data_IF_787032387265
#
_entry.id   IF_787032387265
#
_cell.length_a   1.000
_cell.length_b   1.000
_cell.length_c   1.000
_cell.angle_alpha   90.00
_cell.angle_beta   90.00
_cell.angle_gamma   90.00
#
_symmetry.space_group_name_H-M   'P 1'
#
loop_
_entity.id
_entity.type
_entity.pdbx_description
1 polymer ?
#
# COMPACT_ATOMS: atom_id res chain seq x y z
N UNK A 1 -47.40 25.74 38.36
CA UNK A 1 -48.63 26.18 39.23
C UNK A 1 -48.40 26.29 41.22
N UNK A 2 -47.39 24.97 41.42
CA UNK A 2 -47.19 24.97 43.21
C UNK A 2 -46.31 26.16 43.69
N UNK A 3 -45.55 26.99 42.99
CA UNK A 3 -45.01 28.23 43.09
C UNK A 3 -45.97 29.42 43.66
N UNK A 4 -46.80 29.71 42.96
CA UNK A 4 -47.56 30.74 43.01
C UNK A 4 -48.52 30.20 43.68
N UNK A 5 -48.84 29.31 44.47
CA UNK A 5 -49.89 29.20 45.84
C UNK A 5 -48.98 29.30 46.86
N UNK A 6 -47.97 29.00 47.02
CA UNK A 6 -46.88 29.12 47.62
C UNK A 6 -46.12 30.67 48.11
N UNK A 7 -46.24 31.31 47.00
CA UNK A 7 -46.23 33.19 47.09
C UNK A 7 -47.41 33.90 47.68
N UNK A 8 -48.35 33.33 47.19
CA UNK A 8 -49.67 33.53 47.53
C UNK A 8 -50.61 33.39 49.05
N UNK A 9 -49.51 32.22 49.87
CA UNK A 9 -49.29 32.28 50.93
C UNK A 9 -48.62 33.22 52.12
N UNK A 10 -47.23 33.28 51.83
CA UNK A 10 -46.56 34.34 52.07
C UNK A 10 -46.89 35.36 52.28
N UNK A 11 -47.70 36.07 50.62
CA UNK A 11 -48.14 37.39 51.05
C UNK A 11 -49.71 37.61 52.27
N UNK A 12 -50.45 36.09 52.12
CA UNK A 12 -51.24 35.71 53.14
C UNK A 12 -50.79 35.82 54.69
N UNK A 13 -49.30 35.29 54.97
CA UNK A 13 -49.08 35.09 56.10
C UNK A 13 -48.38 36.67 56.72
N UNK A 14 -47.91 37.56 55.81
CA UNK A 14 -47.62 39.09 55.66
C UNK A 14 -48.67 40.34 56.34
N UNK A 15 -49.91 39.46 55.57
CA UNK A 15 -51.72 40.44 55.58
C UNK A 15 -51.88 40.76 56.77
N UNK A 16 -51.81 39.93 58.16
CA UNK A 16 -51.90 40.16 59.04
C UNK A 16 -50.85 41.47 60.26
N UNK A 17 -49.42 41.03 59.36
CA UNK A 17 -48.82 42.24 59.82
C UNK A 17 -48.67 43.66 59.11
N UNK A 18 -49.42 43.78 58.22
CA UNK A 18 -49.30 44.67 57.50
C UNK A 18 -50.54 45.15 57.83
N UNK A 19 -51.50 44.87 58.32
CA UNK A 19 -53.21 45.01 59.16
C UNK A 19 -52.44 45.81 59.78
N UNK A 20 -51.69 45.17 61.26
CA UNK A 20 -51.35 45.59 62.21
C UNK A 20 -50.19 46.72 62.31
N UNK A 21 -49.91 47.50 61.18
CA UNK A 21 -49.33 48.56 60.87
C UNK A 21 -49.76 50.12 60.26
N UNK A 22 -51.03 49.44 59.51
CA UNK A 22 -52.52 50.14 59.08
C UNK A 22 -52.77 50.63 60.02
N UNK A 23 -53.22 50.41 61.33
CA UNK A 23 -54.51 50.60 62.24
C UNK A 23 -53.38 50.85 63.26
N UNK A 24 -52.67 51.56 63.37
CA UNK A 24 -52.01 52.41 64.09
C UNK A 24 -52.81 53.79 65.22
N UNK A 25 -53.42 53.29 65.67
CA UNK A 25 -54.83 54.44 66.68
C UNK A 25 -54.07 53.89 67.67
N UNK A 26 -53.90 55.22 68.55
CA UNK A 26 -53.18 54.89 69.93
C UNK A 26 -54.46 54.72 71.03
N UNK A 27 -54.09 53.79 71.87
CA UNK A 27 -54.84 53.17 72.85
C UNK A 27 -53.52 53.15 74.08
N UNK A 28 -52.98 53.88 74.78
CA UNK A 28 -51.61 53.46 75.82
C UNK A 28 -52.50 52.36 76.91
N UNK A 29 -52.08 51.17 76.71
CA UNK A 29 -52.38 49.98 77.91
C UNK A 29 -50.65 49.49 78.14
N UNK A 30 -49.95 49.36 79.27
CA UNK A 30 -48.71 48.54 79.33
C UNK A 30 -47.84 47.99 78.49
N UNK A 31 -46.38 49.14 78.36
CA UNK A 31 -45.48 48.49 77.50
C UNK A 31 -44.76 46.96 77.57
N UNK A 32 -45.59 46.09 78.02
CA UNK A 32 -45.76 44.61 78.20
C UNK A 32 -46.68 43.92 77.18
N UNK A 33 -47.48 44.45 77.12
CA UNK A 33 -48.93 43.86 75.63
C UNK A 33 -48.27 44.04 74.36
N UNK A 34 -47.71 45.46 74.09
CA UNK A 34 -47.27 45.74 72.83
C UNK A 34 -45.75 45.13 72.61
N UNK A 35 -44.96 44.94 73.54
CA UNK A 35 -44.00 44.13 73.02
C UNK A 35 -44.08 42.54 73.19
N UNK A 36 -44.77 41.88 73.59
CA UNK A 36 -45.49 40.42 73.42
C UNK A 36 -46.16 40.44 71.78
N UNK A 37 -46.97 41.59 71.49
CA UNK A 37 -47.34 41.53 70.13
C UNK A 37 -46.35 41.83 68.86
N UNK A 38 -45.80 41.95 69.54
CA UNK A 38 -44.51 43.00 68.14
C UNK A 38 -43.92 41.60 68.34
N UNK A 39 -43.10 40.98 69.20
CA UNK A 39 -42.61 39.67 69.51
C UNK A 39 -43.20 38.33 69.09
N UNK A 40 -44.48 38.06 69.31
CA UNK A 40 -45.25 37.06 68.67
C UNK A 40 -45.38 37.28 67.28
N UNK A 41 -45.61 38.97 66.63
CA UNK A 41 -45.58 38.79 65.25
C UNK A 41 -44.29 38.39 64.57
N UNK A 42 -43.28 39.15 65.10
CA UNK A 42 -41.35 38.65 64.60
C UNK A 42 -41.56 37.35 64.52
N UNK A 43 -42.09 36.30 65.78
CA UNK A 43 -41.79 34.60 65.36
C UNK A 43 -42.62 34.39 64.60
N UNK A 44 -43.89 34.35 64.14
CA UNK A 44 -44.51 34.29 63.20
C UNK A 44 -44.29 34.51 61.85
N UNK A 45 -43.78 35.83 61.58
CA UNK A 45 -43.29 36.30 60.11
C UNK A 45 -41.56 35.26 60.19
N UNK A 46 -41.03 35.51 61.28
CA UNK A 46 -39.56 34.32 61.09
C UNK A 46 -39.86 33.06 60.82
N UNK A 47 -40.70 32.38 61.35
CA UNK A 47 -41.15 30.82 61.53
C UNK A 47 -41.65 30.51 60.36
N UNK A 48 -42.59 31.60 59.72
CA UNK A 48 -43.18 31.55 58.36
C UNK A 48 -42.11 31.56 56.91
N UNK A 49 -40.76 32.56 57.37
CA UNK A 49 -40.38 32.58 56.42
C UNK A 49 -38.91 31.35 56.25
N UNK A 50 -38.59 30.65 57.36
CA UNK A 50 -37.79 30.02 57.55
C UNK A 50 -38.59 28.38 57.23
N UNK A 51 -39.63 28.36 57.60
CA UNK A 51 -39.94 26.89 57.10
C UNK A 51 -40.30 27.21 55.29
N UNK A 52 -40.36 28.18 54.58
CA UNK A 52 -40.24 28.19 53.24
C UNK A 52 -39.21 28.50 52.52
N UNK A 53 -37.87 29.03 53.45
CA UNK A 53 -36.42 29.16 52.74
C UNK A 53 -35.78 27.96 53.02
N UNK A 54 -35.87 27.19 54.17
CA UNK A 54 -35.33 25.68 54.20
C UNK A 54 -35.45 24.71 53.34
N UNK A 55 -36.52 24.65 52.71
CA UNK A 55 -36.72 23.62 51.57
C UNK A 55 -35.62 23.68 50.69
N UNK A 56 -35.92 25.11 49.86
CA UNK A 56 -35.10 25.57 48.75
C UNK A 56 -33.57 25.89 48.88
N UNK A 57 -33.34 26.25 49.98
CA UNK A 57 -31.62 25.85 50.53
C UNK A 57 -31.04 25.06 50.83
N UNK A 58 -32.05 23.75 51.69
CA UNK A 58 -31.43 22.62 51.45
C UNK A 58 -30.93 21.70 50.21
N UNK A 59 -32.42 22.05 49.40
CA UNK A 59 -32.31 21.59 47.90
C UNK A 59 -31.85 22.29 47.28
N UNK A 60 -30.77 23.66 47.28
CA UNK A 60 -29.69 23.71 46.76
C UNK A 60 -28.87 23.16 46.68
N UNK A 61 -28.16 22.97 48.11
CA UNK A 61 -26.79 22.61 48.69
C UNK A 61 -27.08 21.07 48.19
N UNK A 62 -27.96 20.12 48.18
CA UNK A 62 -27.83 19.08 47.91
C UNK A 62 -27.43 19.01 46.22
N UNK A 63 -28.54 20.07 45.53
CA UNK A 63 -27.54 19.83 44.02
C UNK A 63 -26.63 20.39 43.74
N UNK A 64 -25.62 21.22 44.49
CA UNK A 64 -24.06 21.63 44.61
C UNK A 64 -22.94 20.68 44.82
N UNK A 65 -23.57 19.76 46.12
CA UNK A 65 -23.46 18.55 46.54
C UNK A 65 -22.67 17.48 45.38
N UNK A 66 -24.27 17.14 45.34
CA UNK A 66 -24.48 15.93 44.00
C UNK A 66 -23.56 16.51 42.78
N UNK A 67 -23.47 17.91 42.32
CA UNK A 67 -22.86 18.46 41.19
C UNK A 67 -21.36 18.33 41.00
N UNK A 68 -20.92 18.56 42.29
CA UNK A 68 -19.36 18.14 42.86
C UNK A 68 -19.11 16.92 43.11
N UNK A 69 -19.86 15.93 43.38
CA UNK A 69 -19.49 14.38 43.60
C UNK A 69 -19.44 13.74 41.99
N UNK A 70 -20.55 14.80 41.05
CA UNK A 70 -20.55 13.86 40.07
C UNK A 70 -19.35 14.25 38.75
N UNK A 71 -18.90 15.68 38.94
CA UNK A 71 -17.57 16.14 38.48
C UNK A 71 -16.51 15.81 38.80
N UNK A 72 -16.24 15.60 40.34
CA UNK A 72 -15.20 14.61 40.85
C UNK A 72 -14.92 13.23 40.43
N UNK A 73 -15.84 12.39 40.43
CA UNK A 73 -16.56 10.97 39.66
C UNK A 73 -15.99 11.16 38.02
N UNK A 74 -16.67 11.96 37.66
CA UNK A 74 -16.63 12.08 36.11
C UNK A 74 -14.59 12.00 35.52
N UNK A 75 -14.31 12.93 36.65
CA UNK A 75 -13.10 13.50 36.46
C UNK A 75 -11.83 12.15 36.63
N UNK A 76 -12.44 11.21 37.44
CA UNK A 76 -11.47 10.08 38.02
C UNK A 76 -11.85 9.03 36.74
N UNK A 77 -13.10 9.08 36.46
CA UNK A 77 -13.10 8.32 35.33
C UNK A 77 -12.81 8.29 33.97
N UNK A 78 -12.87 9.62 33.39
CA UNK A 78 -11.84 10.37 32.38
C UNK A 78 -10.03 9.93 32.67
N UNK A 79 -9.64 10.55 33.39
CA UNK A 79 -8.27 10.02 34.40
C UNK A 79 -8.24 8.57 34.19
N UNK A 80 -8.57 7.34 34.39
CA UNK A 80 -8.55 6.40 34.11
C UNK A 80 -8.42 5.78 32.65
N UNK A 81 -9.75 5.90 32.12
CA UNK A 81 -9.73 5.80 30.89
C UNK A 81 -8.60 6.26 29.87
N UNK A 82 -7.74 7.41 30.15
CA UNK A 82 -7.05 8.21 29.81
C UNK A 82 -5.99 7.30 30.36
N UNK A 83 -5.46 6.72 31.50
CA UNK A 83 -4.50 5.99 31.42
C UNK A 83 -4.58 4.92 31.29
N UNK A 84 -5.66 3.84 30.75
CA UNK A 84 -5.69 2.83 30.14
C UNK A 84 -5.70 2.89 28.18
N UNK A 85 -6.10 3.98 27.59
CA UNK A 85 -5.73 4.03 26.88
C UNK A 85 -4.11 4.43 26.42
N UNK A 86 -3.34 5.01 27.59
CA UNK A 86 -2.27 5.04 27.34
C UNK A 86 -0.99 3.85 27.31
N UNK A 87 -1.27 3.32 28.06
CA UNK A 87 -0.95 1.77 28.28
C UNK A 87 -1.14 0.41 27.33
N UNK A 88 -2.33 0.52 26.81
CA UNK A 88 -2.81 -0.12 25.38
C UNK A 88 -1.61 0.53 24.48
N UNK A 89 -1.90 2.24 23.99
CA UNK A 89 -1.29 2.64 23.21
C UNK A 89 0.56 2.30 23.65
N UNK A 90 0.78 2.34 24.56
CA UNK A 90 2.22 1.95 24.85
C UNK A 90 2.08 0.25 24.58
N UNK A 91 1.78 -0.63 24.84
CA UNK A 91 1.31 -1.88 24.71
C UNK A 91 1.43 -2.71 23.07
N UNK A 92 1.05 -1.34 22.39
CA UNK A 92 0.85 -1.36 20.81
C UNK A 92 2.20 -1.26 20.43
N UNK A 93 2.95 -0.18 20.65
CA UNK A 93 4.30 0.51 20.13
C UNK A 93 5.03 -0.41 20.34
N UNK A 94 5.22 -1.00 21.64
CA UNK A 94 6.65 -2.09 22.20
C UNK A 94 5.95 -3.75 21.14
N UNK A 95 5.18 -3.75 20.68
CA UNK A 95 4.94 -5.20 19.64
C UNK A 95 5.49 -4.78 18.69
N UNK A 96 4.78 -3.53 18.25
CA UNK A 96 5.60 -2.74 16.61
C UNK A 96 6.83 -2.60 16.31
N UNK A 97 7.59 -2.64 17.37
CA UNK A 97 9.12 -2.30 17.59
C UNK A 97 9.42 -3.87 17.37
N UNK A 98 9.40 -4.64 17.62
CA UNK A 98 9.13 -5.84 17.25
C UNK A 98 9.30 -6.71 16.17
N UNK A 99 7.86 -6.45 15.98
CA UNK A 99 7.20 -6.39 14.00
C UNK A 99 8.04 -5.90 13.25
N UNK A 100 8.60 -4.42 13.60
CA UNK A 100 9.57 -3.88 12.58
C UNK A 100 10.99 -4.67 12.70
N UNK A 101 11.65 -5.08 13.32
CA UNK A 101 13.08 -5.36 13.60
C UNK A 101 12.78 -7.00 12.62
N UNK A 102 11.63 -8.23 12.78
CA UNK A 102 11.69 -9.17 12.12
C UNK A 102 11.59 -8.97 10.61
N UNK A 103 10.23 -7.52 10.55
CA UNK A 103 10.23 -7.62 9.05
C UNK A 103 11.47 -6.78 8.74
N UNK A 104 12.31 -5.95 8.85
CA UNK A 104 13.59 -5.81 8.43
C UNK A 104 14.76 -6.75 8.20
N UNK A 105 14.60 -8.11 9.13
CA UNK A 105 15.44 -9.38 9.05
C UNK A 105 14.89 -9.89 8.18
N UNK A 106 13.65 -10.28 7.52
CA UNK A 106 12.83 -10.94 6.51
C UNK A 106 13.35 -9.90 5.29
N UNK A 107 12.80 -9.25 5.09
CA UNK A 107 13.91 -8.67 4.05
C UNK A 107 15.09 -8.54 3.64
N UNK A 108 15.92 -8.45 4.70
CA UNK A 108 17.29 -8.87 4.46
C UNK A 108 18.01 -9.96 3.90
N UNK A 109 17.07 -11.24 4.79
CA UNK A 109 17.36 -12.21 3.96
C UNK A 109 16.72 -12.39 2.41
N UNK A 110 15.28 -12.27 2.15
CA UNK A 110 14.86 -12.24 0.98
C UNK A 110 15.37 -11.36 0.03
N UNK A 111 16.23 -9.78 0.47
CA UNK A 111 16.90 -9.11 -0.81
C UNK A 111 18.30 -10.17 -0.91
N UNK A 112 19.07 -10.32 0.04
CA UNK A 112 20.14 -11.43 -0.29
C UNK A 112 19.66 -12.69 -1.36
N UNK A 113 18.60 -13.57 -1.22
CA UNK A 113 18.56 -14.16 -1.61
C UNK A 113 17.75 -14.19 -3.20
N UNK A 114 17.08 -12.99 -3.30
CA UNK A 114 16.78 -12.73 -4.62
C UNK A 114 18.23 -11.99 -5.56
N UNK A 115 18.85 -11.45 -4.38
CA UNK A 115 20.09 -10.64 -5.18
C UNK A 115 21.08 -12.21 -5.88
N UNK A 116 21.59 -13.36 -4.89
CA UNK A 116 21.90 -14.45 -5.67
C UNK A 116 21.05 -14.88 -6.40
N UNK A 117 20.10 -15.08 -6.49
CA UNK A 117 18.64 -15.54 -7.71
C UNK A 117 19.34 -15.03 -9.00
N UNK A 118 19.31 -13.38 -9.07
CA UNK A 118 19.54 -12.83 -10.23
C UNK A 118 20.88 -12.82 -10.46
N UNK A 119 22.34 -12.75 -9.48
CA UNK A 119 23.54 -13.62 -10.13
C UNK A 119 23.57 -14.54 -10.81
N UNK A 120 22.98 -15.75 -10.31
CA UNK A 120 22.85 -17.34 -10.70
C UNK A 120 22.28 -16.94 -12.54
N UNK A 121 21.33 -15.75 -12.29
CA UNK A 121 20.35 -16.16 -13.56
C UNK A 121 21.14 -15.61 -14.73
N UNK A 122 21.76 -14.32 -14.25
CA UNK A 122 22.26 -13.48 -14.95
C UNK A 122 24.07 -14.47 -15.63
N UNK A 123 24.84 -15.01 -15.00
CA UNK A 123 25.56 -15.74 -14.95
C UNK A 123 25.17 -17.18 -16.12
N UNK A 124 24.12 -17.76 -16.00
CA UNK A 124 23.60 -18.72 -16.74
C UNK A 124 23.67 -18.43 -18.33
N UNK A 125 22.88 -16.85 -18.01
CA UNK A 125 22.46 -16.25 -19.36
C UNK A 125 24.20 -15.87 -20.25
N UNK A 126 24.52 -14.92 -19.37
CA UNK A 126 25.94 -14.89 -20.14
C UNK A 126 26.68 -15.96 -20.91
N UNK A 127 26.64 -17.11 -20.16
CA UNK A 127 26.94 -18.64 -20.52
C UNK A 127 26.55 -19.02 -21.47
N UNK A 128 25.06 -18.67 -22.00
CA UNK A 128 24.22 -19.15 -22.88
C UNK A 128 24.12 -18.45 -23.98
N UNK A 129 24.85 -17.09 -23.96
CA UNK A 129 25.28 -16.13 -24.92
C UNK A 129 26.51 -16.65 -25.33
N UNK A 130 27.38 -16.70 -24.82
CA UNK A 130 28.64 -17.08 -25.06
C UNK A 130 28.70 -18.14 -26.06
N UNK A 131 27.94 -19.21 -25.54
CA UNK A 131 27.24 -20.73 -26.29
C UNK A 131 26.90 -20.42 -27.79
N UNK A 132 25.87 -19.73 -27.75
CA UNK A 132 25.40 -19.11 -29.23
C UNK A 132 26.29 -18.50 -30.06
N UNK A 133 26.97 -17.14 -29.24
CA UNK A 133 27.97 -16.81 -30.50
C UNK A 133 29.11 -17.47 -30.65
N UNK A 134 29.50 -18.79 -29.62
CA UNK A 134 30.41 -19.77 -30.59
C UNK A 134 29.73 -20.35 -31.42
N UNK A 135 28.89 -20.64 -31.52
CA UNK A 135 28.40 -21.44 -32.75
C UNK A 135 27.73 -20.69 -33.78
N UNK A 136 27.38 -19.32 -33.79
CA UNK A 136 26.94 -18.39 -34.69
C UNK A 136 28.69 -17.83 -35.61
N UNK A 137 29.91 -17.99 -34.68
CA UNK A 137 30.97 -17.79 -35.38
C UNK A 137 31.53 -18.79 -35.66
N UNK A 138 31.28 -20.31 -35.66
CA UNK A 138 31.61 -21.14 -36.30
C UNK A 138 30.50 -21.95 -37.55
N UNK A 139 29.50 -21.38 -37.61
CA UNK A 139 28.65 -21.69 -38.88
C UNK A 139 28.91 -20.35 -40.06
N UNK A 140 28.83 -18.99 -39.41
CA UNK A 140 29.46 -18.35 -40.30
C UNK A 140 30.82 -17.82 -40.59
N UNK A 141 32.02 -19.07 -40.01
CA UNK A 141 33.28 -19.24 -40.13
C UNK A 141 33.23 -20.76 -41.54
N UNK A 142 32.49 -21.26 -41.14
CA UNK A 142 32.04 -21.69 -42.12
C UNK A 142 31.81 -21.72 -43.50
N UNK A 143 30.91 -21.04 -43.42
CA UNK A 143 29.92 -20.21 -44.56
C UNK A 143 30.94 -19.13 -45.51
N UNK A 144 32.19 -18.48 -44.88
CA UNK A 144 32.79 -17.76 -45.52
C UNK A 144 33.84 -18.64 -46.19
N UNK A 145 34.49 -19.61 -45.07
CA UNK A 145 35.07 -20.37 -46.01
C UNK A 145 34.84 -21.25 -47.28
N UNK A 146 33.73 -21.42 -47.46
CA UNK A 146 32.72 -22.12 -48.58
C UNK A 146 32.85 -20.88 -49.60
N UNK A 147 32.40 -19.85 -49.37
CA UNK A 147 32.40 -18.92 -50.28
C UNK A 147 33.76 -18.26 -50.88
N UNK A 148 34.75 -17.94 -50.46
CA UNK A 148 36.39 -18.01 -50.33
C UNK A 148 36.73 -18.97 -51.40
N UNK A 149 36.37 -20.31 -51.39
CA UNK A 149 36.69 -21.15 -52.25
C UNK A 149 36.16 -21.26 -53.42
N UNK A 150 34.69 -20.72 -53.53
CA UNK A 150 33.95 -20.36 -54.91
C UNK A 150 34.96 -19.80 -55.43
N UNK A 151 35.05 -18.53 -54.75
CA UNK A 151 35.39 -17.28 -55.21
C UNK A 151 37.09 -17.17 -55.68
N UNK A 152 38.17 -18.43 -55.10
CA UNK A 152 39.15 -18.62 -55.62
C UNK A 152 39.10 -19.91 -56.84
N UNK A 153 38.30 -20.78 -56.94
CA UNK A 153 37.93 -21.38 -58.21
C UNK A 153 37.36 -20.58 -59.42
N UNK A 154 36.60 -19.57 -59.00
CA UNK A 154 36.39 -18.72 -59.82
C UNK A 154 37.01 -18.00 -60.68
N UNK A 155 38.34 -17.46 -59.97
CA UNK A 155 39.43 -16.74 -60.32
C UNK A 155 40.24 -17.48 -60.91
N UNK A 156 40.37 -18.81 -60.25
CA UNK A 156 41.43 -19.64 -61.42
C UNK A 156 41.23 -20.11 -62.24
N UNK A 157 39.94 -20.50 -62.67
CA UNK A 157 39.09 -20.77 -63.71
C UNK A 157 39.41 -19.25 -65.37
N UNK A 158 38.98 -18.18 -64.25
CA UNK A 158 39.22 -17.10 -65.30
C UNK A 158 40.55 -16.78 -65.75
N UNK A 159 42.06 -17.40 -64.86
CA UNK A 159 42.56 -17.18 -65.17
C UNK A 159 43.29 -18.21 -65.85
N UNK A 160 42.97 -19.22 -65.76
CA UNK A 160 43.25 -20.27 -66.66
C UNK A 160 42.73 -20.10 -68.09
N UNK A 161 41.65 -19.77 -68.11
CA UNK A 161 40.97 -19.62 -69.69
C UNK A 161 41.70 -18.50 -70.61
N UNK A 162 41.94 -17.25 -69.51
CA UNK A 162 42.59 -16.00 -70.13
C UNK A 162 43.92 -16.50 -70.99
N UNK A 163 44.67 -17.67 -69.83
CA UNK A 163 46.43 -18.10 -70.34
C UNK A 163 45.64 -19.10 -71.58
N UNK A 164 45.11 -19.76 -71.44
CA UNK A 164 44.94 -20.61 -72.63
C UNK A 164 44.66 -19.93 -74.15
N UNK A 165 43.80 -19.31 -73.87
CA UNK A 165 43.39 -18.17 -74.68
C UNK A 165 44.84 -17.20 -75.88
N UNK A 166 45.50 -17.12 -74.57
CA UNK A 166 46.94 -16.34 -74.95
C UNK A 166 47.94 -16.94 -75.69
N UNK A 167 47.84 -18.40 -74.99
CA UNK A 167 49.12 -19.30 -75.74
C UNK A 167 48.52 -20.40 -76.77
N UNK A 168 47.32 -20.69 -76.80
CA UNK A 168 46.70 -21.64 -77.83
C UNK A 168 47.69 -21.34 -79.15
N UNK A 169 48.30 -22.76 -79.65
CA UNK A 169 48.44 -22.41 -81.08
C UNK A 169 47.75 -23.09 -82.36
N UNK A 170 47.70 -23.43 -83.68
CA UNK A 170 46.55 -24.20 -84.66
C UNK A 170 47.22 -25.47 -83.96
N UNK A 171 48.10 -26.10 -83.97
CA UNK A 171 48.35 -27.44 -83.72
C UNK A 171 47.63 -28.07 -82.36
N UNK A 172 47.79 -27.49 -81.25
CA UNK A 172 46.81 -27.62 -80.04
C UNK A 172 45.70 -27.06 -80.30
N UNK A 173 44.69 -26.19 -81.42
CA UNK A 173 43.35 -26.24 -81.71
C UNK A 173 43.45 -27.70 -82.22
N UNK A 174 43.95 -27.94 -83.32
CA UNK A 174 43.81 -29.25 -84.00
C UNK A 174 43.12 -30.56 -83.34
N UNK A 175 44.60 -30.37 -81.75
CA UNK A 175 44.70 -31.52 -81.33
C UNK A 175 43.33 -31.75 -80.54
N UNK A 176 43.18 -30.51 -80.07
CA UNK A 176 41.99 -31.16 -79.19
C UNK A 176 40.37 -31.23 -79.98
N UNK A 177 40.57 -30.97 -81.33
CA UNK A 177 39.60 -31.23 -82.03
C UNK A 177 39.43 -32.70 -81.95
N UNK A 178 40.43 -33.47 -82.45
CA UNK A 178 40.72 -34.60 -82.88
C UNK A 178 40.50 -35.43 -81.76
N UNK A 179 40.80 -35.03 -80.19
CA UNK A 179 40.45 -35.76 -78.87
C UNK A 179 39.17 -35.54 -78.52
N UNK A 180 38.74 -34.65 -78.89
CA UNK A 180 37.22 -34.88 -78.69
C UNK A 180 36.42 -35.38 -79.32
N UNK A 181 36.66 -35.67 -81.13
CA UNK A 181 36.09 -36.94 -81.81
C UNK A 181 36.02 -37.99 -81.09
N UNK A 182 37.19 -38.41 -80.71
CA UNK A 182 37.75 -39.51 -80.23
C UNK A 182 37.32 -39.88 -79.21
N UNK A 183 37.20 -38.54 -77.92
CA UNK A 183 35.88 -38.72 -76.85
C UNK A 183 34.42 -39.19 -77.30
N UNK A 184 33.86 -38.67 -78.34
CA UNK A 184 32.33 -38.93 -78.44
C UNK A 184 32.20 -40.08 -79.37
N UNK A 185 33.31 -40.74 -80.09
CA UNK A 185 33.18 -41.61 -80.55
C UNK A 185 33.12 -43.11 -79.41
N UNK A 186 34.07 -42.83 -78.53
CA UNK A 186 34.11 -43.49 -76.81
C UNK A 186 33.23 -43.89 -76.43
N UNK A 187 32.26 -42.68 -75.96
CA UNK A 187 31.09 -42.37 -75.56
C UNK A 187 29.75 -43.29 -76.30
N UNK A 188 29.48 -42.98 -77.91
CA UNK A 188 28.80 -43.82 -78.67
C UNK A 188 28.72 -45.06 -78.84
N UNK A 189 30.57 -45.46 -78.74
CA UNK A 189 30.26 -46.94 -78.53
C UNK A 189 29.97 -47.77 -77.25
N UNK A 190 30.41 -46.76 -76.10
CA UNK A 190 29.50 -47.06 -74.53
C UNK A 190 28.04 -47.33 -74.69
N UNK A 191 27.80 -46.36 -75.26
CA UNK A 191 26.27 -46.28 -75.48
C UNK A 191 25.62 -47.05 -76.21
N UNK A 192 25.65 -47.84 -77.23
CA UNK A 192 25.50 -48.50 -78.26
C UNK A 192 25.92 -50.13 -77.52
N UNK A 193 26.93 -50.19 -76.48
CA UNK A 193 27.06 -51.60 -75.97
C UNK A 193 26.18 -51.39 -75.02
N UNK A 194 26.22 -51.06 -74.44
CA UNK A 194 24.64 -51.27 -73.48
C UNK A 194 23.42 -51.71 -73.64
N UNK A 195 22.90 -50.80 -74.80
CA UNK A 195 21.78 -51.11 -75.59
C UNK A 195 21.64 -52.46 -76.40
N UNK A 196 23.26 -52.70 -77.05
CA UNK A 196 23.29 -54.46 -77.11
C UNK A 196 22.89 -55.12 -76.31
N UNK A 197 23.21 -54.72 -75.06
CA UNK A 197 23.45 -56.01 -73.81
C UNK A 197 22.11 -56.16 -73.50
N UNK A 198 21.15 -55.58 -73.17
CA UNK A 198 19.49 -55.43 -72.88
C UNK A 198 18.41 -55.63 -74.14
N UNK A 199 18.95 -56.01 -75.57
CA UNK A 199 18.14 -57.05 -76.58
C UNK A 199 18.71 -57.87 -76.71
N UNK A 200 19.16 -58.32 -75.63
CA UNK A 200 19.79 -60.24 -76.00
C UNK A 200 19.13 -61.38 -74.63
N UNK A 201 18.76 -60.23 -73.99
CA UNK A 201 17.64 -60.82 -72.48
C UNK A 201 16.45 -60.70 -72.52
N UNK A 202 15.93 -60.40 -73.37
CA UNK A 202 14.62 -60.59 -73.84
C UNK A 202 14.56 -61.34 -75.29
#
# INVERSE_FOLDING_TARGET
MKTSRRKIFLVLLLLPFFISMVSADEEHSSNFRDFIGKTVNFIVLFGGLAYFLYKPIRNFLQKRSQEIEQGLKEAGDAQREAELKLREANARLAILEDEIEKLKKEAEIEGRKERERVVQLAQQEAERIKYFAKQEIEMLMRAGIQDLKQYTAELASALAEERIKKKMSPEDQSFLIDKSIEKLDELYEKSNSRKKIHSRVS
#
